data_IF_581200896024
#
_entry.id   IF_581200896024
#
_cell.length_a   1.000
_cell.length_b   1.000
_cell.length_c   1.000
_cell.angle_alpha   90.00
_cell.angle_beta   90.00
_cell.angle_gamma   90.00
#
_symmetry.space_group_name_H-M   'P 1'
#
loop_
_entity.id
_entity.type
_entity.pdbx_description
1 polymer ?
#
# COMPACT_ATOMS: atom_id res chain seq x y z
N UNK A 1 -11.93 -1.46 -20.46
CA UNK A 1 -12.03 -2.48 -21.57
C UNK A 1 -12.93 -3.93 -21.38
N UNK A 2 -14.45 -4.15 -21.19
CA UNK A 2 -14.42 -5.21 -21.40
C UNK A 2 -14.47 -6.18 -22.56
N UNK A 3 -14.18 -7.39 -22.66
CA UNK A 3 -13.80 -8.40 -23.77
C UNK A 3 -15.80 -9.20 -23.68
N UNK A 4 -16.27 -9.52 -24.10
CA UNK A 4 -17.49 -10.06 -24.30
C UNK A 4 -17.36 -11.29 -25.03
N UNK A 5 -17.79 -12.98 -25.09
CA UNK A 5 -17.20 -13.43 -26.14
C UNK A 5 -17.96 -15.01 -26.48
N UNK A 6 -18.53 -15.16 -26.76
CA UNK A 6 -18.85 -16.43 -26.92
C UNK A 6 -18.34 -17.66 -27.58
N UNK A 7 -18.19 -18.78 -26.97
CA UNK A 7 -17.00 -19.66 -28.09
C UNK A 7 -17.89 -21.24 -27.80
N UNK A 8 -18.61 -21.43 -29.20
CA UNK A 8 -19.26 -22.61 -30.05
C UNK A 8 -18.52 -23.80 -30.45
N UNK A 9 -18.69 -24.86 -29.46
CA UNK A 9 -17.66 -26.09 -30.24
C UNK A 9 -18.89 -26.92 -30.37
N UNK A 10 -18.79 -27.43 -31.79
CA UNK A 10 -19.93 -28.45 -32.34
C UNK A 10 -18.43 -29.92 -32.88
N UNK A 11 -19.23 -30.52 -32.55
CA UNK A 11 -18.70 -32.15 -32.68
C UNK A 11 -20.22 -33.11 -33.44
N UNK A 12 -19.59 -33.57 -35.10
CA UNK A 12 -20.46 -33.86 -35.76
C UNK A 12 -19.56 -35.22 -36.26
N UNK A 13 -19.40 -36.38 -35.78
CA UNK A 13 -18.57 -37.69 -36.11
C UNK A 13 -17.52 -37.15 -35.92
N UNK A 14 -16.43 -36.94 -37.35
CA UNK A 14 -15.43 -36.61 -37.15
C UNK A 14 -14.65 -35.17 -37.23
N UNK A 15 -15.91 -34.70 -37.67
CA UNK A 15 -15.57 -33.32 -37.18
C UNK A 15 -15.73 -32.31 -36.46
N UNK A 16 -14.61 -31.31 -35.81
CA UNK A 16 -14.81 -30.71 -34.93
C UNK A 16 -14.99 -29.09 -35.56
N UNK A 17 -15.66 -28.50 -34.77
CA UNK A 17 -16.07 -27.11 -35.13
C UNK A 17 -15.97 -26.18 -34.05
N UNK A 18 -15.12 -25.07 -33.95
CA UNK A 18 -14.88 -24.55 -33.22
C UNK A 18 -15.21 -22.73 -33.71
N UNK A 19 -16.31 -22.02 -33.24
CA UNK A 19 -17.17 -20.84 -33.91
C UNK A 19 -16.33 -19.90 -32.51
N UNK A 20 -15.77 -18.50 -32.50
CA UNK A 20 -15.65 -17.98 -31.77
C UNK A 20 -15.82 -16.59 -31.85
N UNK A 21 -17.03 -15.78 -31.00
CA UNK A 21 -17.68 -14.53 -31.65
C UNK A 21 -16.65 -14.02 -30.35
N UNK A 22 -16.11 -12.64 -30.55
CA UNK A 22 -15.78 -11.72 -29.77
C UNK A 22 -16.31 -10.27 -30.43
N UNK A 23 -16.83 -9.51 -28.57
CA UNK A 23 -16.89 -7.94 -29.34
C UNK A 23 -16.48 -7.59 -28.33
N UNK A 24 -15.77 -6.82 -28.78
CA UNK A 24 -14.50 -5.25 -27.66
C UNK A 24 -15.14 -3.83 -27.74
N UNK A 25 -15.81 -4.34 -26.73
CA UNK A 25 -16.54 -2.23 -27.22
C UNK A 25 -15.38 -1.32 -26.63
N UNK A 26 -15.28 -0.77 -27.36
CA UNK A 26 -14.07 0.62 -27.31
C UNK A 26 -15.36 1.81 -27.24
N UNK A 27 -14.72 2.49 -26.25
CA UNK A 27 -14.51 3.74 -25.97
C UNK A 27 -13.67 4.88 -26.30
N UNK A 28 -14.89 6.04 -27.47
CA UNK A 28 -14.02 7.21 -27.50
C UNK A 28 -14.11 8.03 -26.73
N UNK A 29 -12.71 8.68 -26.38
CA UNK A 29 -12.98 10.20 -25.54
C UNK A 29 -12.14 10.81 -26.07
N UNK A 30 -12.49 12.26 -26.02
CA UNK A 30 -12.13 13.48 -26.69
C UNK A 30 -11.63 14.53 -25.72
N UNK A 31 -10.66 14.83 -26.02
CA UNK A 31 -9.42 15.54 -24.61
C UNK A 31 -9.53 16.66 -25.73
N UNK A 32 -10.02 18.07 -25.30
CA UNK A 32 -10.05 19.41 -25.83
C UNK A 32 -9.01 19.94 -24.65
N UNK A 33 -7.85 20.50 -25.32
CA UNK A 33 -6.85 21.31 -24.58
C UNK A 33 -6.91 22.95 -24.55
N UNK A 34 -7.26 23.45 -24.28
CA UNK A 34 -7.40 25.23 -24.93
C UNK A 34 -6.33 25.41 -24.08
N UNK A 35 -5.06 26.03 -24.78
CA UNK A 35 -3.72 26.83 -24.24
C UNK A 35 -3.76 27.50 -22.91
N UNK A 36 -3.03 26.87 -21.75
CA UNK A 36 -2.83 26.80 -20.57
C UNK A 36 -3.40 25.59 -19.79
N UNK A 37 -3.03 25.52 -18.72
CA UNK A 37 -3.11 24.38 -17.42
C UNK A 37 -4.41 24.24 -17.28
N UNK A 38 -5.16 23.09 -17.95
CA UNK A 38 -6.80 22.87 -17.82
C UNK A 38 -6.57 22.26 -16.80
N UNK A 39 -7.89 23.15 -15.75
CA UNK A 39 -8.54 22.53 -14.50
C UNK A 39 -9.23 21.46 -14.63
N UNK A 40 -9.07 19.86 -13.82
CA UNK A 40 -9.78 18.86 -14.04
C UNK A 40 -10.18 18.64 -12.71
N UNK A 41 -11.69 17.72 -12.54
CA UNK A 41 -12.54 17.58 -11.50
C UNK A 41 -11.89 16.08 -11.29
N UNK A 42 -11.94 15.60 -9.98
CA UNK A 42 -12.02 14.56 -9.50
C UNK A 42 -13.06 13.95 -8.54
N UNK A 43 -13.50 12.76 -8.60
CA UNK A 43 -13.98 12.16 -7.77
C UNK A 43 -13.79 10.55 -7.34
N UNK A 44 -13.62 10.75 -5.91
CA UNK A 44 -12.67 8.95 -5.88
C UNK A 44 -13.28 8.52 -4.30
N UNK A 45 -13.88 7.08 -4.89
CA UNK A 45 -14.76 6.39 -3.92
C UNK A 45 -13.83 6.19 -2.25
N UNK A 46 -14.63 6.22 -1.08
CA UNK A 46 -13.41 5.63 -0.20
C UNK A 46 -12.91 4.01 -0.42
N UNK A 47 -13.48 3.64 -1.24
CA UNK A 47 -13.29 1.86 -1.85
C UNK A 47 -12.01 1.90 -2.72
N UNK A 48 -11.74 2.91 -3.61
CA UNK A 48 -10.67 3.28 -4.41
C UNK A 48 -9.44 3.42 -3.96
N UNK A 49 -8.85 2.99 -2.92
CA UNK A 49 -7.89 3.06 -2.34
C UNK A 49 -6.81 2.31 -3.89
N UNK A 50 -5.27 2.48 -3.87
CA UNK A 50 -4.86 1.81 -4.27
C UNK A 50 -3.83 0.55 -3.58
N UNK A 51 -4.72 -0.35 -3.86
CA UNK A 51 -4.22 -1.76 -3.63
C UNK A 51 -3.47 -2.55 -3.91
N UNK A 52 -2.64 -3.00 -3.61
CA UNK A 52 -1.30 -4.12 -3.58
C UNK A 52 -0.35 -3.14 -4.29
N UNK A 53 -0.12 -1.84 -3.60
CA UNK A 53 1.31 -0.99 -4.02
C UNK A 53 2.01 -0.09 -2.79
N UNK A 54 0.80 -0.18 -1.85
CA UNK A 54 2.01 0.84 -0.61
C UNK A 54 1.78 -0.21 0.52
N UNK A 55 3.06 -0.53 1.43
CA UNK A 55 3.43 -1.13 2.23
C UNK A 55 3.92 -0.68 3.18
N UNK A 56 3.68 -0.50 4.80
CA UNK A 56 4.60 -0.99 6.10
C UNK A 56 5.79 -1.56 5.77
N UNK A 57 6.37 -1.04 6.36
CA UNK A 57 7.97 -2.58 6.13
C UNK A 57 7.91 -3.21 7.40
N UNK A 58 7.11 -2.86 8.57
CA UNK A 58 7.07 -3.51 9.84
C UNK A 58 5.58 -3.06 10.16
N UNK A 59 5.28 -3.67 11.84
CA UNK A 59 4.06 -3.29 12.27
C UNK A 59 4.36 -2.19 13.42
N UNK A 60 5.60 -1.70 13.00
CA UNK A 60 6.53 -0.70 14.79
C UNK A 60 5.92 0.63 13.63
N UNK A 61 6.36 0.27 12.02
CA UNK A 61 6.27 1.81 11.56
C UNK A 61 4.43 2.22 11.25
N UNK A 62 3.50 1.15 10.87
CA UNK A 62 2.17 0.43 10.95
C UNK A 62 1.99 1.86 11.90
N UNK A 63 2.05 1.32 13.42
CA UNK A 63 1.09 1.95 15.04
C UNK A 63 2.09 3.16 15.00
N UNK A 64 3.26 3.57 14.07
CA UNK A 64 3.72 4.79 14.57
C UNK A 64 3.34 6.05 13.75
N UNK A 65 2.64 5.54 11.98
CA UNK A 65 2.09 6.29 11.55
C UNK A 65 1.51 7.82 11.80
N UNK A 66 0.56 7.05 12.48
CA UNK A 66 -0.60 7.94 13.02
C UNK A 66 -0.18 9.26 13.96
N UNK A 67 0.56 8.59 14.67
CA UNK A 67 1.35 9.69 16.01
C UNK A 67 2.46 10.84 15.10
N UNK A 68 3.31 9.86 14.04
CA UNK A 68 4.27 10.54 13.29
C UNK A 68 3.47 11.97 12.60
N UNK A 69 2.28 11.97 11.69
CA UNK A 69 1.94 12.56 11.00
C UNK A 69 0.94 13.39 11.55
N UNK A 70 0.69 13.45 13.16
CA UNK A 70 -0.02 14.41 13.90
C UNK A 70 1.07 15.82 13.97
N UNK A 71 2.21 15.39 13.35
CA UNK A 71 3.37 16.76 13.66
C UNK A 71 3.15 17.61 12.06
N UNK A 72 2.70 17.36 11.27
CA UNK A 72 2.66 18.00 10.20
C UNK A 72 2.86 19.19 9.74
N UNK A 73 3.56 19.91 9.51
CA UNK A 73 4.25 19.53 7.80
C UNK A 73 5.05 18.84 7.95
N UNK A 74 5.70 18.74 8.91
CA UNK A 74 7.78 17.44 9.42
C UNK A 74 7.19 16.58 10.31
N UNK A 75 6.83 14.64 9.92
CA UNK A 75 6.79 14.06 10.44
C UNK A 75 7.55 13.40 11.49
N UNK A 76 7.10 13.27 12.79
CA UNK A 76 8.41 13.33 13.72
C UNK A 76 7.98 11.76 14.23
N UNK A 77 9.07 10.32 13.53
CA UNK A 77 9.20 9.50 13.73
C UNK A 77 10.06 9.02 14.21
N UNK A 78 11.37 10.13 14.65
CA UNK A 78 12.77 9.90 15.00
C UNK A 78 13.28 8.89 13.99
N UNK A 79 12.82 8.03 13.52
CA UNK A 79 13.02 6.72 12.70
C UNK A 79 13.83 8.01 11.08
N UNK A 80 14.92 6.96 10.53
CA UNK A 80 15.66 7.15 9.15
C UNK A 80 15.91 5.88 8.76
N UNK A 81 15.06 5.62 7.68
CA UNK A 81 15.55 4.17 6.56
C UNK A 81 16.72 4.48 6.26
N UNK A 82 18.20 3.72 6.46
CA UNK A 82 19.59 4.14 5.32
C UNK A 82 19.37 2.97 4.25
N UNK A 83 19.19 2.14 4.76
CA UNK A 83 19.36 1.47 3.09
C UNK A 83 18.38 0.40 3.40
N UNK A 84 17.88 -0.11 1.88
CA UNK A 84 16.60 -0.87 1.92
C UNK A 84 16.74 -1.15 0.67
N UNK A 85 16.32 -2.99 0.50
CA UNK A 85 16.50 -3.62 -0.91
C UNK A 85 14.78 -4.22 -0.75
N UNK A 86 14.27 -4.41 -1.45
CA UNK A 86 13.14 -4.72 -2.33
C UNK A 86 13.19 -5.77 -3.15
N UNK A 87 12.43 -6.67 -3.47
CA UNK A 87 12.44 -8.42 -3.72
C UNK A 87 11.21 -9.04 -4.16
N UNK A 88 11.07 -9.32 -4.94
CA UNK A 88 9.61 -9.98 -5.88
C UNK A 88 9.73 -10.71 -6.78
N UNK A 89 8.54 -11.64 -7.35
CA UNK A 89 8.80 -12.59 -7.50
C UNK A 89 9.53 -12.26 -9.28
N UNK A 90 10.63 -13.15 -9.85
CA UNK A 90 10.78 -12.77 -11.17
C UNK A 90 9.46 -13.46 -11.98
N UNK A 91 8.51 -12.74 -12.89
CA UNK A 91 8.01 -13.39 -13.56
C UNK A 91 8.35 -13.33 -15.08
N UNK A 92 9.66 -12.51 -14.95
CA UNK A 92 10.03 -11.95 -16.66
C UNK A 92 11.24 -12.67 -17.05
N UNK A 93 11.89 -14.09 -16.49
CA UNK A 93 12.78 -14.45 -16.41
C UNK A 93 14.13 -14.24 -16.46
N UNK A 94 14.20 -12.65 -15.49
CA UNK A 94 15.36 -12.03 -15.52
C UNK A 94 16.75 -12.46 -15.00
N UNK A 95 17.85 -12.61 -15.48
CA UNK A 95 18.83 -13.47 -14.69
C UNK A 95 20.20 -12.63 -13.97
N UNK A 96 19.42 -11.13 -14.22
CA UNK A 96 20.48 -10.58 -13.36
C UNK A 96 20.35 -10.18 -12.16
N UNK A 97 20.69 -9.73 -10.97
CA UNK A 97 20.37 -9.40 -9.68
C UNK A 97 18.81 -10.73 -9.36
N UNK A 98 18.90 -11.72 -9.20
CA UNK A 98 18.46 -12.72 -8.82
C UNK A 98 19.01 -13.33 -7.48
N UNK A 99 18.37 -13.86 -6.39
CA UNK A 99 18.83 -14.59 -5.80
C UNK A 99 17.58 -15.83 -5.00
N UNK A 100 17.40 -16.58 -4.55
CA UNK A 100 17.38 -17.49 -3.87
C UNK A 100 16.70 -16.92 -2.57
N UNK A 101 14.97 -16.06 -1.73
CA UNK A 101 14.79 -15.87 -0.68
C UNK A 101 13.77 -16.59 -0.20
N UNK A 102 14.11 -16.78 1.46
CA UNK A 102 13.10 -17.21 2.68
C UNK A 102 12.17 -16.02 2.90
N UNK A 103 11.24 -15.57 2.95
CA UNK A 103 10.63 -14.20 3.33
C UNK A 103 9.83 -14.75 4.00
N UNK A 104 10.18 -14.00 5.56
CA UNK A 104 9.04 -14.59 6.86
C UNK A 104 8.49 -13.57 7.58
N UNK A 105 6.84 -13.67 7.59
CA UNK A 105 6.24 -12.79 8.21
C UNK A 105 6.64 -11.66 9.89
N UNK A 106 6.61 -12.98 10.35
CA UNK A 106 7.41 -11.95 12.20
C UNK A 106 8.93 -11.74 11.81
N UNK A 107 9.73 -12.05 10.95
CA UNK A 107 11.04 -11.72 10.63
C UNK A 107 11.30 -9.60 11.37
N UNK A 108 11.69 -9.60 12.72
CA UNK A 108 12.41 -9.10 13.08
C UNK A 108 10.88 -8.06 13.80
N UNK A 109 9.94 -8.27 14.10
CA UNK A 109 8.90 -7.79 14.53
C UNK A 109 8.92 -8.10 16.26
N UNK A 110 8.34 -6.88 17.08
CA UNK A 110 8.34 -7.09 18.31
C UNK A 110 7.21 -7.79 18.22
N UNK A 111 7.14 -8.72 19.67
CA UNK A 111 5.83 -9.74 20.02
C UNK A 111 4.71 -8.79 20.59
N UNK A 112 4.70 -7.79 20.79
CA UNK A 112 3.49 -6.67 21.20
C UNK A 112 2.75 -6.33 20.04
N UNK A 113 3.00 -6.54 18.85
CA UNK A 113 2.60 -6.23 17.52
C UNK A 113 2.19 -7.36 16.67
N UNK A 114 2.35 -8.62 17.27
CA UNK A 114 2.48 -9.95 17.05
C UNK A 114 1.20 -10.79 17.48
N UNK A 115 0.44 -11.54 16.37
CA UNK A 115 -0.97 -12.02 17.29
C UNK A 115 -0.11 -13.13 17.74
N UNK A 116 -0.47 -12.87 19.09
CA UNK A 116 -0.11 -14.67 19.92
C UNK A 116 -0.39 -15.90 19.44
N UNK A 117 -1.01 -15.80 18.02
CA UNK A 117 -0.90 -17.42 17.14
C UNK A 117 -0.05 -17.48 16.07
N UNK A 118 0.76 -16.23 16.04
CA UNK A 118 2.04 -16.51 15.32
C UNK A 118 3.00 -17.29 15.72
N UNK A 119 3.73 -17.96 15.35
CA UNK A 119 4.98 -18.70 16.03
C UNK A 119 6.13 -17.93 16.11
N UNK A 120 6.05 -16.72 17.32
CA UNK A 120 7.15 -16.20 17.39
C UNK A 120 8.25 -16.49 18.47
N UNK A 121 9.07 -16.94 18.21
CA UNK A 121 9.97 -17.55 19.01
C UNK A 121 10.70 -16.60 19.94
N UNK A 122 10.36 -16.87 21.04
CA UNK A 122 10.99 -16.25 22.33
C UNK A 122 12.45 -16.02 22.25
N UNK A 123 13.33 -15.18 22.99
CA UNK A 123 14.66 -15.41 22.55
C UNK A 123 14.93 -16.69 23.63
N UNK A 124 16.04 -17.47 23.62
CA UNK A 124 15.91 -19.00 24.42
C UNK A 124 16.68 -18.41 25.60
N UNK A 125 17.12 -17.07 25.67
CA UNK A 125 18.00 -16.90 27.50
C UNK A 125 16.35 -16.83 28.45
N UNK A 126 15.12 -16.75 27.91
CA UNK A 126 14.18 -16.09 28.85
C UNK A 126 14.00 -15.61 29.19
N UNK A 127 15.00 -13.88 28.50
CA UNK A 127 14.88 -12.31 28.99
C UNK A 127 13.36 -12.19 28.17
N UNK A 128 12.77 -11.78 29.19
CA UNK A 128 12.10 -10.88 28.74
C UNK A 128 12.13 -9.20 28.41
N UNK A 129 13.53 -9.07 28.80
CA UNK A 129 13.84 -7.59 28.50
C UNK A 129 14.59 -7.88 26.70
N UNK A 130 13.45 -7.12 25.65
CA UNK A 130 13.75 -7.63 24.23
C UNK A 130 14.60 -6.17 23.92
N UNK A 131 15.78 -6.68 23.16
CA UNK A 131 16.76 -5.33 22.81
C UNK A 131 16.51 -4.13 22.62
N UNK A 132 14.88 -3.55 22.28
CA UNK A 132 14.43 -2.61 21.73
C UNK A 132 13.40 -2.22 22.33
N UNK A 133 13.77 -1.25 23.79
CA UNK A 133 12.27 -0.67 24.48
C UNK A 133 11.80 0.18 24.25
N UNK A 134 11.98 0.29 22.84
CA UNK A 134 11.18 1.15 21.97
C UNK A 134 9.88 0.28 21.12
N UNK A 135 10.37 -0.95 21.01
CA UNK A 135 9.84 -2.03 20.21
C UNK A 135 9.74 -1.60 18.68
N UNK A 136 11.06 -0.73 18.20
CA UNK A 136 11.66 -0.95 17.00
C UNK A 136 11.37 -2.44 16.65
N UNK A 137 11.58 -2.68 15.19
CA UNK A 137 11.68 -3.86 14.29
C UNK A 137 13.53 -4.05 14.55
N UNK A 138 13.77 -5.43 14.47
CA UNK A 138 15.24 -5.97 14.39
C UNK A 138 15.23 -7.21 14.38
N UNK A 139 16.34 -7.84 13.80
CA UNK A 139 16.45 -9.00 13.88
C UNK A 139 16.93 -9.55 14.74
N UNK A 140 17.48 -9.10 16.04
CA UNK A 140 17.69 -9.33 17.46
C UNK A 140 16.45 -9.70 18.41
N UNK A 141 15.17 -8.82 17.77
CA UNK A 141 13.76 -9.30 18.53
C UNK A 141 13.52 -10.82 19.22
N UNK A 142 13.78 -11.50 18.74
CA UNK A 142 13.64 -13.15 18.59
C UNK A 142 14.85 -13.41 18.15
N UNK A 143 14.89 -15.18 18.54
CA UNK A 143 15.87 -16.07 17.86
C UNK A 143 15.72 -16.51 16.35
N UNK A 144 14.21 -16.15 16.01
CA UNK A 144 14.21 -16.57 14.57
C UNK A 144 15.06 -16.35 12.96
N UNK A 145 15.45 -15.10 13.20
CA UNK A 145 16.41 -14.80 12.15
C UNK A 145 17.60 -15.83 12.51
N UNK A 146 18.55 -15.71 13.32
CA UNK A 146 19.51 -16.56 13.86
C UNK A 146 19.14 -17.97 13.45
N UNK A 147 17.87 -18.47 13.97
CA UNK A 147 17.61 -20.22 13.49
C UNK A 147 18.09 -20.20 12.29
N UNK A 148 16.80 -19.15 11.34
CA UNK A 148 16.79 -19.39 9.94
C UNK A 148 18.71 -19.58 8.88
N UNK A 149 19.30 -18.05 9.73
CA UNK A 149 20.91 -18.21 9.08
C UNK A 149 21.65 -18.99 9.53
N UNK A 150 22.03 -19.15 10.59
CA UNK A 150 22.75 -20.76 11.02
C UNK A 150 22.38 -22.38 10.85
N UNK A 151 20.98 -22.49 10.00
CA UNK A 151 20.49 -23.56 9.38
C UNK A 151 21.08 -23.94 7.86
N UNK A 152 22.09 -24.58 7.46
CA UNK A 152 22.65 -24.93 5.82
C UNK A 152 21.90 -25.41 5.24
N UNK A 153 20.56 -26.24 5.81
CA UNK A 153 19.37 -26.73 4.59
C UNK A 153 18.72 -25.40 4.05
N UNK A 154 18.27 -24.51 5.39
CA UNK A 154 17.60 -23.20 5.07
C UNK A 154 18.53 -22.18 3.77
N UNK A 155 19.35 -22.35 4.46
CA UNK A 155 20.32 -21.41 3.50
C UNK A 155 20.87 -21.98 2.33
N UNK A 156 20.76 -22.88 2.05
CA UNK A 156 20.76 -24.14 0.80
C UNK A 156 19.75 -24.15 -0.29
N UNK A 157 18.39 -23.52 0.53
CA UNK A 157 16.96 -23.33 0.19
C UNK A 157 16.32 -24.57 -0.50
N UNK A 158 17.28 -25.37 -1.30
CA UNK A 158 16.64 -26.98 -1.82
C UNK A 158 15.68 -27.65 -1.01
N UNK A 159 16.87 -27.55 0.42
CA UNK A 159 16.06 -28.46 1.76
C UNK A 159 15.00 -27.28 2.93
N UNK A 160 14.84 -26.22 2.23
CA UNK A 160 14.63 -25.10 3.15
C UNK A 160 13.07 -25.07 3.80
N UNK A 161 12.16 -25.95 3.17
CA UNK A 161 10.71 -26.14 3.61
C UNK A 161 10.81 -27.32 4.16
N UNK A 162 11.62 -28.62 4.30
CA UNK A 162 11.81 -29.85 5.11
C UNK A 162 12.41 -29.16 6.37
N UNK A 163 13.56 -28.19 6.19
CA UNK A 163 14.07 -27.32 7.99
C UNK A 163 13.45 -26.61 8.52
N UNK A 164 12.52 -25.98 7.71
CA UNK A 164 11.47 -25.00 8.33
C UNK A 164 10.79 -25.76 9.18
N UNK A 165 9.75 -26.85 9.06
CA UNK A 165 9.17 -27.51 8.99
C UNK A 165 9.53 -28.58 10.75
N UNK A 166 10.75 -28.78 10.23
CA UNK A 166 11.42 -29.92 11.01
C UNK A 166 12.02 -28.76 12.18
N UNK A 167 12.32 -27.24 12.51
CA UNK A 167 12.59 -26.51 13.64
C UNK A 167 10.94 -26.70 14.34
N UNK A 168 10.10 -27.54 14.18
CA UNK A 168 8.80 -27.69 15.00
C UNK A 168 8.09 -26.16 15.28
N UNK A 169 8.20 -24.98 14.81
CA UNK A 169 7.50 -23.49 15.02
C UNK A 169 6.34 -23.63 14.46
N UNK A 170 5.46 -24.45 13.48
CA UNK A 170 4.05 -24.50 13.53
C UNK A 170 4.18 -23.74 11.83
N UNK A 171 5.27 -23.08 11.67
CA UNK A 171 4.98 -22.57 10.27
C UNK A 171 4.46 -23.35 9.16
N UNK A 172 3.28 -22.25 8.50
CA UNK A 172 3.18 -22.82 6.99
C UNK A 172 3.38 -21.78 5.92
N UNK A 173 3.76 -22.45 4.68
CA UNK A 173 4.25 -21.61 3.08
C UNK A 173 2.84 -20.97 3.28
N UNK A 174 2.97 -19.85 2.63
CA UNK A 174 2.02 -18.48 2.01
C UNK A 174 1.46 -17.92 3.07
N UNK A 175 1.46 -18.29 4.62
CA UNK A 175 0.85 -17.82 5.92
C UNK A 175 2.10 -17.15 6.83
N UNK A 176 3.02 -17.63 7.06
CA UNK A 176 4.06 -17.38 7.75
C UNK A 176 5.23 -17.47 7.27
N UNK A 177 5.42 -17.51 5.84
CA UNK A 177 6.87 -17.67 5.35
C UNK A 177 6.68 -18.15 3.58
N UNK A 178 6.94 -17.65 2.92
CA UNK A 178 7.75 -18.18 1.54
C UNK A 178 9.26 -18.40 1.28
N UNK A 179 9.09 -19.21 -0.03
CA UNK A 179 10.02 -19.70 -0.33
C UNK A 179 10.04 -19.06 -1.75
N UNK A 180 10.94 -18.41 -2.66
CA UNK A 180 11.15 -17.74 -3.77
C UNK A 180 12.23 -18.11 -4.61
N UNK A 181 12.38 -18.77 -5.29
CA UNK A 181 13.49 -19.13 -6.52
C UNK A 181 13.68 -17.91 -7.34
N UNK A 182 15.06 -17.79 -7.48
CA UNK A 182 14.92 -16.46 -8.30
C UNK A 182 14.45 -15.57 -8.23
N UNK A 183 14.34 -14.94 -7.20
CA UNK A 183 13.56 -13.59 -6.69
C UNK A 183 14.33 -12.60 -7.33
N UNK A 184 13.83 -11.36 -8.08
CA UNK A 184 14.20 -10.40 -8.77
C UNK A 184 14.20 -9.32 -7.58
N UNK A 185 15.42 -8.32 -7.37
CA UNK A 185 15.76 -7.43 -6.80
C UNK A 185 14.69 -5.80 -7.75
N UNK A 186 14.24 -5.17 -6.68
CA UNK A 186 13.93 -4.11 -7.66
C UNK A 186 15.01 -2.57 -7.94
N UNK A 187 14.96 -2.39 -8.89
CA UNK A 187 15.90 -0.94 -9.52
C UNK A 187 14.94 0.13 -8.53
N UNK A 188 15.61 1.40 -7.87
CA UNK A 188 14.83 2.05 -7.78
C UNK A 188 14.21 3.31 -8.18
N UNK A 189 14.01 2.98 -9.75
CA UNK A 189 13.18 3.50 -10.29
C UNK A 189 11.39 2.82 -10.31
N UNK A 190 11.65 1.78 -9.82
CA UNK A 190 10.35 0.97 -9.74
C UNK A 190 9.89 1.07 -8.54
N UNK A 191 10.35 1.24 -7.49
CA UNK A 191 9.99 1.62 -5.86
C UNK A 191 9.98 3.10 -5.43
N UNK A 192 9.64 3.53 -4.49
CA UNK A 192 10.09 4.59 -3.91
C UNK A 192 9.83 4.24 -2.30
N UNK A 193 10.51 4.94 -1.56
CA UNK A 193 10.23 5.21 0.14
C UNK A 193 10.23 6.02 1.28
N UNK A 194 9.51 5.98 2.01
CA UNK A 194 9.68 7.17 3.04
C UNK A 194 10.41 6.81 3.67
N UNK A 195 11.41 7.69 4.33
CA UNK A 195 12.55 7.00 4.81
C UNK A 195 12.20 7.53 6.44
N UNK A 196 11.22 8.29 7.10
CA UNK A 196 11.11 8.54 7.92
C UNK A 196 9.59 7.63 8.70
N UNK A 197 8.93 7.17 7.62
CA UNK A 197 7.43 6.78 8.03
C UNK A 197 7.55 5.41 7.45
N UNK A 198 8.63 4.69 7.31
CA UNK A 198 8.77 3.30 6.79
C UNK A 198 7.64 2.74 6.18
N UNK A 199 7.61 3.24 5.23
CA UNK A 199 6.77 2.10 3.94
C UNK A 199 7.51 2.92 2.80
N UNK A 200 6.94 1.59 1.82
CA UNK A 200 7.56 1.97 0.22
C UNK A 200 5.69 1.96 -0.56
N UNK A 201 6.34 2.38 -1.43
CA UNK A 201 5.46 2.51 -3.13
C UNK A 201 5.61 1.94 -4.15
N UNK A 202 5.45 1.19 -4.63
CA UNK A 202 5.55 0.28 -5.90
C UNK A 202 5.20 1.01 -7.19
N UNK A 203 5.87 1.10 -8.25
CA UNK A 203 5.36 1.93 -9.55
C UNK A 203 4.05 1.28 -10.10
N UNK A 204 4.37 -0.14 -10.01
CA UNK A 204 3.27 -0.79 -10.27
C UNK A 204 2.57 -1.79 -9.44
N UNK A 205 1.18 -1.97 -9.23
CA UNK A 205 0.79 -2.99 -8.24
C UNK A 205 1.08 -4.03 -8.38
N UNK A 206 1.21 -4.99 -7.65
CA UNK A 206 1.43 -6.31 -7.55
C UNK A 206 0.04 -7.11 -7.73
N UNK A 207 0.18 -8.08 -8.47
CA UNK A 207 -0.78 -9.51 -8.58
C UNK A 207 -0.73 -10.11 -7.26
N UNK A 208 -2.23 -10.78 -7.25
CA UNK A 208 -2.63 -11.75 -6.22
C UNK A 208 -1.48 -12.69 -5.78
N UNK A 209 -0.88 -13.25 -6.86
CA UNK A 209 0.26 -14.19 -6.39
C UNK A 209 1.68 -13.89 -6.51
N UNK A 210 1.79 -12.10 -6.79
CA UNK A 210 2.83 -11.75 -6.65
C UNK A 210 3.66 -11.96 -4.77
N UNK A 211 4.91 -12.39 -4.60
CA UNK A 211 5.16 -12.12 -2.95
C UNK A 211 5.78 -10.67 -2.98
N UNK A 212 6.52 -10.48 -2.18
CA UNK A 212 6.92 -9.03 -1.81
C UNK A 212 7.81 -9.08 -0.58
N UNK A 213 9.13 -8.78 -0.35
CA UNK A 213 10.10 -8.97 0.46
C UNK A 213 10.69 -7.96 0.71
N UNK A 214 11.31 -7.37 1.94
CA UNK A 214 12.34 -6.32 1.76
C UNK A 214 13.33 -7.11 3.01
N UNK A 215 14.63 -6.35 2.67
CA UNK A 215 15.64 -5.95 4.11
C UNK A 215 15.72 -4.66 3.97
N UNK A 216 15.97 -4.37 5.12
CA UNK A 216 16.29 -2.87 5.28
C UNK A 216 17.22 -2.23 6.44
N UNK A 217 17.63 -1.64 6.66
CA UNK A 217 18.47 -1.22 7.58
C UNK A 217 18.05 0.69 8.15
N UNK A 218 18.02 1.14 9.32
CA UNK A 218 17.39 2.15 9.88
C UNK A 218 18.18 2.81 10.66
N UNK A 219 18.28 4.35 11.32
CA UNK A 219 18.31 4.59 12.85
C UNK A 219 17.17 4.96 13.28
N UNK A 220 16.68 4.80 14.29
CA UNK A 220 15.96 5.12 15.27
C UNK A 220 16.84 5.75 16.90
N UNK A 221 16.86 7.36 16.51
CA UNK A 221 16.99 7.27 17.83
C UNK A 221 18.64 7.84 18.36
N UNK A 222 18.83 7.62 16.80
CA UNK A 222 20.99 7.81 17.40
C UNK A 222 21.34 5.77 16.99
N UNK A 223 19.86 4.63 17.72
CA UNK A 223 20.41 3.24 17.44
C UNK A 223 20.30 2.92 16.00
N UNK A 224 21.44 2.22 15.36
CA UNK A 224 20.70 1.42 14.26
C UNK A 224 20.43 -0.22 14.41
N UNK A 225 19.07 -0.31 13.76
CA UNK A 225 18.20 -1.68 13.23
C UNK A 225 18.38 -2.22 11.96
N UNK A 226 18.13 -3.52 11.68
CA UNK A 226 18.31 -4.21 10.67
C UNK A 226 17.28 -5.02 10.69
N UNK A 227 16.65 -5.47 9.82
CA UNK A 227 15.82 -6.30 9.60
C UNK A 227 15.95 -7.02 8.15
N UNK A 228 16.17 -8.18 8.08
CA UNK A 228 16.52 -8.87 7.03
C UNK A 228 17.83 -8.90 6.36
N UNK A 229 18.11 -10.09 5.52
CA UNK A 229 20.03 -9.62 4.97
C UNK A 229 19.58 -9.00 3.90
N UNK A 230 20.47 -7.85 3.94
CA UNK A 230 21.07 -6.98 3.08
C UNK A 230 21.84 -7.98 2.06
N UNK A 231 21.57 -7.61 0.62
CA UNK A 231 22.36 -8.61 -0.31
C UNK A 231 24.06 -8.77 -0.18
N UNK A 232 24.22 -7.35 -0.02
CA UNK A 232 26.03 -7.19 0.03
C UNK A 232 26.41 -7.98 1.51
N UNK A 233 25.85 -8.69 2.51
CA UNK A 233 25.98 -8.95 3.78
C UNK A 233 25.21 -10.81 3.61
N UNK A 234 25.48 -10.82 2.37
CA UNK A 234 24.96 -12.40 2.31
C UNK A 234 25.70 -13.71 2.47
N UNK A 235 24.65 -14.42 3.30
CA UNK A 235 25.62 -15.45 3.53
C UNK A 235 26.41 -16.61 2.15
N UNK A 236 26.86 -17.28 2.14
CA UNK A 236 27.84 -18.35 1.51
C UNK A 236 27.82 -19.67 2.30
N UNK A 237 27.12 -20.57 1.28
CA UNK A 237 26.80 -22.12 1.67
C UNK A 237 28.19 -22.63 1.52
N UNK A 238 28.27 -23.90 2.07
CA UNK A 238 29.41 -25.00 1.79
C UNK A 238 30.69 -24.38 2.14
N UNK A 239 31.65 -25.64 1.71
CA UNK A 239 33.10 -25.20 2.05
C UNK A 239 34.00 -25.57 0.89
N UNK A 240 35.01 -24.77 0.84
CA UNK A 240 36.20 -25.14 0.02
C UNK A 240 35.67 -24.11 -1.35
N UNK A 241 35.75 -25.11 -2.23
CA UNK A 241 35.09 -25.24 -3.89
C UNK A 241 34.32 -25.08 -4.35
N UNK A 242 33.31 -25.52 -3.01
CA UNK A 242 31.74 -25.55 -3.32
C UNK A 242 31.25 -24.82 -2.46
N UNK A 243 31.39 -23.52 -2.08
CA UNK A 243 30.50 -21.92 -2.10
C UNK A 243 29.84 -21.55 -2.95
N UNK A 244 28.57 -21.96 -2.12
CA UNK A 244 27.39 -21.06 -3.03
C UNK A 244 26.76 -19.75 -2.06
N UNK A 245 26.64 -18.89 -2.93
CA UNK A 245 25.70 -17.60 -2.08
C UNK A 245 24.41 -18.58 -1.74
N UNK A 246 23.94 -18.58 0.14
CA UNK A 246 23.05 -18.88 0.45
C UNK A 246 21.41 -17.82 0.37
N UNK A 247 20.58 -18.81 0.56
CA UNK A 247 19.39 -17.59 0.42
C UNK A 247 19.69 -16.78 1.20
N UNK A 248 18.83 -15.30 0.74
CA UNK A 248 18.30 -14.56 1.77
C UNK A 248 16.91 -14.98 2.50
N UNK A 249 17.33 -14.46 3.94
CA UNK A 249 16.27 -14.47 4.67
C UNK A 249 15.64 -12.78 4.75
N UNK A 250 14.48 -12.33 4.46
CA UNK A 250 13.60 -11.52 4.34
C UNK A 250 12.53 -11.45 5.11
N UNK A 251 12.21 -9.92 5.47
CA UNK A 251 10.45 -9.94 6.21
C UNK A 251 9.71 -9.30 4.17
N UNK A 252 8.87 -10.91 4.54
CA UNK A 252 7.85 -11.00 3.90
C UNK A 252 6.83 -9.50 4.38
N UNK A 253 6.26 -8.62 3.03
CA UNK A 253 5.20 -7.81 3.52
C UNK A 253 3.71 -8.37 2.54
N UNK A 254 4.15 -9.33 1.40
CA UNK A 254 2.79 -9.81 0.88
C UNK A 254 3.27 -11.14 0.25
N UNK A 255 2.28 -11.84 0.59
CA UNK A 255 2.39 -13.26 0.34
C UNK A 255 1.56 -13.72 -0.74
N UNK A 256 1.88 -14.95 -1.69
CA UNK A 256 1.45 -15.26 -2.47
C UNK A 256 -0.36 -15.44 -2.44
N UNK A 257 -0.29 -15.74 -1.14
CA UNK A 257 -1.83 -16.30 -0.83
C UNK A 257 -2.21 -14.78 0.02
N UNK A 258 -3.70 -14.12 -0.80
CA UNK A 258 -4.38 -13.39 0.21
C UNK A 258 -5.11 -13.36 1.14
N UNK A 259 -4.30 -13.39 2.95
CA UNK A 259 -5.38 -13.87 3.87
C UNK A 259 -5.65 -12.43 4.87
N UNK A 260 -6.71 -12.40 5.09
CA UNK A 260 -7.40 -11.55 5.60
C UNK A 260 -7.54 -11.60 7.38
N UNK A 261 -7.75 -12.21 7.90
CA UNK A 261 -7.16 -13.08 9.18
C UNK A 261 -6.15 -14.39 9.59
N UNK A 262 -5.74 -14.43 10.76
CA UNK A 262 -5.31 -15.88 10.97
C UNK A 262 -6.31 -16.52 11.32
N UNK A 263 -6.04 -18.02 11.83
CA UNK A 263 -6.70 -19.11 12.64
C UNK A 263 -7.72 -18.46 13.74
N UNK A 264 -7.04 -17.34 14.51
CA UNK A 264 -7.84 -17.65 15.73
C UNK A 264 -9.03 -16.11 15.29
N UNK A 265 -8.77 -15.37 14.22
CA UNK A 265 -9.92 -14.61 14.01
C UNK A 265 -9.00 -12.90 14.19
N UNK A 266 -7.64 -13.05 14.58
CA UNK A 266 -7.11 -12.00 14.36
C UNK A 266 -6.68 -11.56 12.94
N UNK A 267 -6.66 -10.10 12.88
CA UNK A 267 -6.23 -9.65 11.49
C UNK A 267 -4.64 -10.22 10.97
N UNK A 268 -4.51 -10.55 9.48
CA UNK A 268 -3.01 -10.63 9.13
C UNK A 268 -2.29 -9.62 9.40
N UNK A 269 -1.43 -9.93 9.98
CA UNK A 269 -0.06 -8.91 9.58
C UNK A 269 0.42 -8.07 8.40
N UNK A 270 0.66 -9.20 7.47
CA UNK A 270 0.51 -8.83 5.68
C UNK A 270 -0.35 -8.18 5.35
N UNK A 271 -1.68 -8.35 5.93
CA UNK A 271 -2.96 -7.72 4.82
C UNK A 271 -3.24 -6.01 5.75
N UNK A 272 -2.69 -6.00 7.27
CA UNK A 272 -2.67 -5.04 7.44
C UNK A 272 -1.64 -3.87 7.53
N UNK A 273 -0.32 -4.43 7.10
CA UNK A 273 1.09 -3.96 6.50
C UNK A 273 0.58 -3.11 5.19
N UNK A 274 -0.20 -3.67 4.77
CA UNK A 274 -1.46 -3.10 3.41
C UNK A 274 -1.62 -1.47 3.41
N UNK A 275 -1.21 -0.46 2.50
CA UNK A 275 -2.04 0.79 3.09
C UNK A 275 -3.02 1.07 2.47
N UNK A 276 -4.24 1.43 3.22
CA UNK A 276 -5.39 1.31 2.36
C UNK A 276 -5.99 2.84 2.59
N UNK A 277 -5.32 3.82 2.95
CA UNK A 277 -4.86 5.06 3.38
C UNK A 277 -4.26 6.00 2.18
N UNK A 278 -3.46 5.27 1.07
CA UNK A 278 -3.39 6.19 -0.44
C UNK A 278 -4.47 6.22 -1.31
N UNK A 279 -5.08 7.40 -1.89
CA UNK A 279 -5.41 7.33 -3.44
C UNK A 279 -4.99 7.78 -4.43
N UNK A 280 -5.28 7.40 -5.90
CA UNK A 280 -4.81 8.07 -7.07
C UNK A 280 -6.06 9.20 -7.09
N UNK A 281 -5.37 10.81 -7.73
CA UNK A 281 -6.49 11.24 -8.67
C UNK A 281 -5.88 10.72 -10.10
N UNK A 282 -5.09 9.70 -10.47
CA UNK A 282 -4.49 9.44 -11.78
C UNK A 282 -4.12 10.86 -12.36
N UNK A 283 -3.57 11.98 -11.75
CA UNK A 283 -2.58 13.17 -12.28
C UNK A 283 -1.08 13.07 -12.34
N UNK A 284 -0.69 13.75 -12.72
CA UNK A 284 1.07 13.74 -12.43
C UNK A 284 0.96 15.94 -12.77
N UNK A 285 2.39 15.83 -12.03
CA UNK A 285 2.64 17.43 -11.87
C UNK A 285 1.42 18.15 -11.14
N UNK A 286 0.76 18.07 -10.25
CA UNK A 286 0.04 18.81 -9.65
C UNK A 286 0.48 20.04 -9.33
N UNK A 287 -0.18 20.94 -9.75
CA UNK A 287 -0.05 22.19 -8.88
C UNK A 287 -0.76 22.69 -7.79
N UNK A 288 -0.37 23.22 -6.67
CA UNK A 288 -0.78 23.83 -5.44
C UNK A 288 -1.71 24.83 -6.14
N UNK A 289 -1.44 25.90 -7.02
CA UNK A 289 -2.69 26.48 -7.31
C UNK A 289 -3.59 26.22 -8.26
N UNK A 290 -4.84 26.77 -7.80
CA UNK A 290 -6.15 25.99 -8.12
C UNK A 290 -6.74 24.47 -7.62
N UNK A 291 -5.80 23.98 -6.55
CA UNK A 291 -6.14 22.91 -6.14
C UNK A 291 -6.77 22.88 -4.87
N UNK A 292 -8.00 22.18 -5.15
CA UNK A 292 -8.95 21.70 -4.40
C UNK A 292 -9.32 20.38 -4.06
N UNK A 293 -9.47 20.34 -2.27
CA UNK A 293 -9.83 18.71 -1.95
C UNK A 293 -10.77 18.72 -0.81
N UNK A 294 -12.02 18.29 -1.17
CA UNK A 294 -13.04 18.12 -0.13
C UNK A 294 -13.57 16.78 -0.25
N UNK A 295 -14.01 16.55 1.92
CA UNK A 295 -14.52 15.12 1.74
C UNK A 295 -15.73 15.16 1.71
N UNK A 296 -16.55 14.64 1.48
CA UNK A 296 -18.10 14.05 1.24
C UNK A 296 -18.35 12.82 1.30
N UNK A 297 -19.54 13.24 2.08
CA UNK A 297 -20.78 11.82 2.71
C UNK A 297 -22.00 11.67 2.31
N UNK A 298 -22.44 11.46 1.34
CA UNK A 298 -23.87 10.74 0.77
C UNK A 298 -24.61 10.32 1.79
N UNK A 299 -25.54 11.58 2.26
CA UNK A 299 -26.32 11.25 3.53
C UNK A 299 -27.66 10.59 2.79
N UNK A 300 -27.64 9.58 3.65
CA UNK A 300 -28.68 8.28 3.56
C UNK A 300 -30.39 8.49 3.15
N UNK A 301 -30.47 9.94 3.91
CA UNK A 301 -31.89 10.23 4.56
C UNK A 301 -31.95 11.13 2.70
N UNK A 302 -31.19 12.02 2.47
CA UNK A 302 -31.41 12.57 1.48
C UNK A 302 -30.72 12.61 0.32
N UNK A 303 -30.04 11.61 0.21
CA UNK A 303 -28.93 11.22 -1.24
C UNK A 303 -28.50 12.46 -1.64
N UNK A 304 -27.91 14.00 -0.62
CA UNK A 304 -27.50 14.91 -0.92
C UNK A 304 -26.20 14.43 -0.63
N UNK A 305 -24.53 14.89 -1.52
CA UNK A 305 -23.60 15.04 -0.78
C UNK A 305 -22.96 16.29 0.34
N UNK A 306 -22.64 16.11 1.69
CA UNK A 306 -22.49 16.98 2.23
C UNK A 306 -20.72 16.61 2.31
N UNK A 307 -20.24 18.09 3.15
CA UNK A 307 -18.80 17.93 3.25
C UNK A 307 -18.75 18.10 5.05
N UNK A 308 -19.74 17.32 5.92
CA UNK A 308 -19.97 16.64 7.09
C UNK A 308 -21.17 15.95 6.84
N UNK A 309 -20.89 15.83 8.59
CA UNK A 309 -22.00 14.16 8.91
C UNK A 309 -22.79 15.33 9.92
N UNK A 310 -24.27 15.05 9.30
CA UNK A 310 -25.37 15.51 9.18
C UNK A 310 -26.38 14.62 10.91
N UNK A 311 -25.56 14.69 11.58
CA UNK A 311 -25.52 13.79 12.79
C UNK A 311 -24.85 14.71 14.15
N UNK A 312 -25.88 14.74 14.87
CA UNK A 312 -25.25 15.33 16.46
C UNK A 312 -24.34 14.15 17.54
N UNK A 313 -22.96 14.80 17.75
CA UNK A 313 -22.87 15.79 18.22
C UNK A 313 -21.47 16.54 16.68
N UNK A 314 -21.26 15.52 15.71
CA UNK A 314 -20.59 15.74 14.64
C UNK A 314 -20.80 16.80 13.53
N UNK A 315 -22.60 17.17 13.47
CA UNK A 315 -23.04 18.28 12.89
C UNK A 315 -22.21 19.65 12.86
N UNK A 316 -22.32 20.23 11.70
CA UNK A 316 -21.20 21.43 11.42
C UNK A 316 -19.63 21.19 11.32
N UNK A 317 -18.96 20.20 11.71
CA UNK A 317 -17.65 20.05 11.46
C UNK A 317 -17.34 19.12 10.34
N UNK A 318 -15.93 19.95 9.32
CA UNK A 318 -15.95 19.58 8.01
C UNK A 318 -15.38 18.09 8.38
N UNK A 319 -15.61 17.38 7.08
CA UNK A 319 -14.83 15.75 7.01
C UNK A 319 -13.57 16.11 6.67
N UNK A 320 -13.06 17.09 6.49
CA UNK A 320 -11.68 17.27 6.47
C UNK A 320 -10.90 17.87 7.53
N UNK A 321 -11.80 17.96 8.49
CA UNK A 321 -11.51 18.43 10.27
C UNK A 321 -10.96 17.14 10.80
N UNK A 322 -12.67 16.40 10.50
CA UNK A 322 -12.47 15.01 11.38
C UNK A 322 -11.33 14.20 10.71
N UNK A 323 -10.98 13.92 9.34
CA UNK A 323 -9.74 13.11 8.79
C UNK A 323 -8.43 13.30 9.26
N UNK A 324 -8.22 15.09 9.91
CA UNK A 324 -7.25 15.72 10.21
C UNK A 324 -6.16 15.83 8.87
N UNK A 325 -7.14 16.32 7.70
CA UNK A 325 -6.70 16.43 6.36
C UNK A 325 -6.82 18.19 6.33
N UNK A 326 -7.42 18.42 7.42
CA UNK A 326 -7.27 20.17 7.66
C UNK A 326 -6.92 20.40 9.24
N UNK A 327 -5.31 20.94 9.73
CA UNK A 327 -5.12 21.13 10.92
C UNK A 327 -4.46 22.40 10.85
N UNK A 328 -4.09 22.94 9.96
CA UNK A 328 -3.18 24.44 9.96
C UNK A 328 -4.15 25.32 8.76
N UNK A 329 -3.26 26.44 9.12
CA UNK A 329 -3.74 27.57 8.07
C UNK A 329 -2.66 27.32 6.72
N UNK A 330 -3.33 28.79 6.16
CA UNK A 330 -2.07 29.14 4.67
C UNK A 330 -0.84 29.53 5.59
N UNK A 331 -0.67 29.74 6.73
CA UNK A 331 0.64 30.13 7.12
C UNK A 331 1.38 28.76 7.81
N UNK A 332 1.25 27.44 7.92
CA UNK A 332 1.22 26.04 8.48
C UNK A 332 1.11 26.54 10.39
N UNK A 333 0.34 27.23 10.75
CA UNK A 333 0.08 27.40 12.09
C UNK A 333 -0.98 26.68 11.96
N UNK A 334 -0.85 25.80 13.77
CA UNK A 334 -2.21 24.67 13.84
C UNK A 334 -3.65 25.41 14.42
N UNK A 335 -4.18 25.84 13.43
CA UNK A 335 -5.42 26.41 13.20
C UNK A 335 -6.22 25.79 11.90
N UNK A 336 -7.33 24.91 11.85
CA UNK A 336 -7.80 24.76 11.23
C UNK A 336 -8.38 25.82 10.76
N UNK A 337 -8.87 25.89 8.79
CA UNK A 337 -9.32 26.88 8.14
C UNK A 337 -10.44 26.59 7.22
N UNK A 338 -10.81 25.32 7.24
CA UNK A 338 -11.65 24.58 6.59
C UNK A 338 -11.14 24.08 4.68
N UNK A 339 -9.90 24.48 4.73
CA UNK A 339 -9.12 23.98 3.33
C UNK A 339 -8.06 22.98 3.48
N UNK A 340 -8.18 22.11 2.82
CA UNK A 340 -7.14 20.71 2.48
C UNK A 340 -5.48 21.59 2.94
N UNK A 341 -5.19 20.78 3.59
CA UNK A 341 -3.66 21.19 3.62
C UNK A 341 -2.91 20.24 2.75
N UNK A 342 -2.66 21.36 1.66
CA UNK A 342 -1.29 20.89 0.78
C UNK A 342 -0.16 20.58 1.02
N UNK A 343 0.17 19.64 1.65
CA UNK A 343 1.88 19.23 1.97
C UNK A 343 2.21 18.45 1.22
N UNK A 344 3.22 18.60 0.13
CA UNK A 344 3.78 17.71 -0.92
C UNK A 344 4.99 17.05 -0.17
N UNK A 345 4.33 15.59 -0.26
CA UNK A 345 5.59 14.51 0.59
C UNK A 345 6.76 14.22 -0.37
N UNK A 346 6.84 15.32 -1.30
CA UNK A 346 8.15 14.98 -2.31
C UNK A 346 9.49 16.04 -1.71
N UNK A 347 8.49 16.77 -1.12
CA UNK A 347 9.39 18.05 -0.21
C UNK A 347 9.84 18.03 1.02
N UNK A 348 8.93 17.00 1.78
CA UNK A 348 8.75 17.00 3.28
C UNK A 348 9.39 15.77 3.88
N UNK A 349 9.30 14.69 3.00
CA UNK A 349 9.53 13.27 3.48
C UNK A 349 7.87 12.59 4.26
N UNK A 350 6.80 13.26 3.83
CA UNK A 350 5.88 13.19 4.62
C UNK A 350 4.75 14.22 4.20
N UNK A 351 3.71 13.91 3.75
CA UNK A 351 2.67 14.73 3.72
C UNK A 351 1.57 14.32 3.17
N UNK A 352 0.65 15.08 2.90
CA UNK A 352 -0.99 14.84 2.43
C UNK A 352 -0.88 14.56 0.81
N UNK A 353 0.07 14.93 0.23
CA UNK A 353 -0.35 15.28 -1.00
C UNK A 353 1.20 14.57 -1.79
N UNK A 354 1.30 13.95 -2.79
CA UNK A 354 2.51 13.64 -3.99
C UNK A 354 2.35 14.53 -4.79
N UNK A 355 2.79 15.72 -5.49
CA UNK A 355 2.03 16.30 -6.38
C UNK A 355 2.64 15.84 -7.52
N UNK A 356 4.22 15.30 -7.57
CA UNK A 356 4.47 14.41 -8.66
C UNK A 356 3.66 13.35 -9.43
N UNK A 357 2.84 12.89 -8.47
CA UNK A 357 2.61 11.27 -9.25
C UNK A 357 0.56 11.27 -8.81
N UNK A 358 0.27 12.35 -8.21
CA UNK A 358 -1.05 12.72 -7.58
C UNK A 358 -1.93 11.39 -7.05
N UNK A 359 -1.19 11.75 -5.89
CA UNK A 359 -1.67 10.46 -4.65
C UNK A 359 -1.82 11.23 -3.16
N UNK A 360 -2.81 11.24 -3.37
CA UNK A 360 -3.53 11.58 -1.56
C UNK A 360 -3.24 10.91 -0.97
N UNK A 361 -2.38 11.46 0.61
CA UNK A 361 -2.45 10.05 1.75
C UNK A 361 -2.87 10.78 3.02
N UNK A 362 -3.85 10.04 3.42
CA UNK A 362 -4.58 10.36 4.91
C UNK A 362 -3.13 10.17 6.10
N UNK A 363 -3.35 11.18 6.89
CA UNK A 363 -2.72 11.49 7.96
C UNK A 363 -2.75 10.23 9.15
N UNK A 364 -4.05 9.73 8.85
CA UNK A 364 -4.14 7.97 9.73
C UNK A 364 -4.50 6.80 8.63
N UNK A 365 -3.99 5.97 9.17
CA UNK A 365 -3.82 4.62 8.77
C UNK A 365 -5.45 4.15 8.33
N UNK A 366 -6.37 3.98 9.06
CA UNK A 366 -7.58 3.68 9.00
C UNK A 366 -8.52 4.60 9.01
N UNK A 367 -8.79 5.80 7.94
CA UNK A 367 -9.43 7.42 8.12
C UNK A 367 -11.14 7.04 8.25
N UNK A 368 -11.48 5.92 7.78
CA UNK A 368 -12.75 5.80 8.02
C UNK A 368 -13.27 4.77 8.86
N UNK A 369 -12.35 3.84 9.08
CA UNK A 369 -12.35 2.92 10.44
C UNK A 369 -12.23 3.63 11.98
N UNK A 370 -10.80 3.32 12.19
CA UNK A 370 -10.49 3.54 13.74
C UNK A 370 -10.81 5.28 13.83
N UNK A 371 -9.65 5.88 12.80
CA UNK A 371 -9.66 7.14 13.06
C UNK A 371 -11.15 7.57 13.45
N UNK A 372 -12.13 7.41 12.63
CA UNK A 372 -13.13 7.68 12.83
C UNK A 372 -14.32 7.45 13.81
N UNK A 373 -14.05 5.95 14.21
CA UNK A 373 -14.35 5.64 15.56
C UNK A 373 -13.60 6.59 16.52
N UNK A 374 -12.77 6.55 16.70
CA UNK A 374 -12.10 7.03 17.80
C UNK A 374 -12.48 8.95 18.10
N UNK A 375 -12.61 9.77 16.78
CA UNK A 375 -13.46 10.77 17.05
C UNK A 375 -14.75 10.80 17.44
N UNK A 376 -15.89 9.60 17.05
CA UNK A 376 -17.01 9.82 17.82
C UNK A 376 -17.14 9.65 19.19
N UNK A 377 -15.89 8.47 19.12
CA UNK A 377 -16.10 8.13 21.04
C UNK A 377 -15.68 9.40 22.06
N UNK A 378 -14.62 10.15 21.33
CA UNK A 378 -14.13 11.67 21.96
C UNK A 378 -15.44 12.72 22.27
N UNK A 379 -16.14 12.45 21.39
CA UNK A 379 -17.19 13.78 21.05
C UNK A 379 -18.50 13.58 21.52
N UNK A 380 -18.79 11.84 21.59
CA UNK A 380 -20.12 11.29 22.28
C UNK A 380 -20.17 10.78 23.30
N UNK A 381 -20.79 11.22 24.36
CA UNK A 381 -20.39 10.35 26.13
C UNK A 381 -21.57 9.41 26.02
N UNK A 382 -22.63 9.66 25.48
CA UNK A 382 -23.53 8.57 25.53
C UNK A 382 -23.02 7.54 24.57
N UNK A 383 -22.83 6.11 25.53
CA UNK A 383 -22.09 4.93 24.95
C UNK A 383 -22.94 4.16 23.91
N UNK A 384 -24.49 4.55 23.96
CA UNK A 384 -25.37 3.55 22.85
C UNK A 384 -25.42 4.67 22.26
N UNK A 385 -25.87 5.83 21.94
CA UNK A 385 -25.57 7.18 20.44
C UNK A 385 -24.55 6.43 19.88
N UNK A 386 -22.94 6.71 20.54
CA UNK A 386 -21.60 6.34 20.30
C UNK A 386 -21.68 4.92 19.68
N UNK A 387 -21.93 3.95 19.79
CA UNK A 387 -22.45 2.65 19.13
C UNK A 387 -23.55 2.61 17.85
N UNK A 388 -24.45 3.63 17.95
CA UNK A 388 -25.02 3.58 16.85
C UNK A 388 -24.74 4.30 15.89
N UNK A 389 -24.02 5.54 16.08
CA UNK A 389 -22.76 6.23 15.06
C UNK A 389 -22.22 5.53 14.54
N UNK A 390 -21.28 4.94 15.19
CA UNK A 390 -20.17 3.69 15.17
C UNK A 390 -20.85 2.77 14.16
N UNK A 391 -22.01 2.21 13.97
CA UNK A 391 -22.44 0.98 13.25
C UNK A 391 -22.70 1.64 11.77
N UNK A 392 -23.33 2.83 12.15
CA UNK A 392 -23.70 3.50 10.47
C UNK A 392 -22.66 4.34 9.78
N UNK A 393 -21.76 4.63 10.67
CA UNK A 393 -20.78 5.71 9.44
C UNK A 393 -19.40 5.04 9.41
N UNK A 394 -19.07 4.11 10.59
CA UNK A 394 -17.52 3.69 10.20
C UNK A 394 -17.49 2.64 9.77
N UNK A 395 -16.45 2.56 8.03
CA UNK A 395 -16.19 1.90 7.01
C UNK A 395 -15.29 0.33 7.97
N UNK A 396 -15.74 -0.39 8.64
CA UNK A 396 -14.85 -1.28 9.12
C UNK A 396 -14.29 -2.39 7.88
N UNK A 397 -15.30 -2.86 7.40
CA UNK A 397 -15.27 -3.58 6.04
C UNK A 397 -14.16 -3.39 5.16
N UNK A 398 -14.08 -2.13 4.98
CA UNK A 398 -12.98 -1.69 4.02
C UNK A 398 -11.25 -1.71 4.29
N UNK A 399 -11.03 -2.28 5.84
CA UNK A 399 -9.83 -2.30 6.33
C UNK A 399 -9.66 -4.27 6.38
N UNK A 400 -11.05 -4.78 7.14
CA UNK A 400 -10.92 -6.10 7.29
C UNK A 400 -11.77 -7.07 6.24
N UNK A 401 -11.72 -6.40 4.81
CA UNK A 401 -12.52 -7.58 4.01
C UNK A 401 -11.53 -6.75 2.63
N UNK A 402 -11.80 -7.84 1.70
CA UNK A 402 -10.91 -7.42 -0.16
C UNK A 402 -11.79 -6.26 -0.24
N UNK A 403 -11.03 -5.81 -0.85
CA UNK A 403 -11.65 -4.54 -2.08
C UNK A 403 -13.35 -4.76 -2.43
N UNK A 404 -13.01 -5.95 -3.13
CA UNK A 404 -14.34 -6.45 -4.16
C UNK A 404 -15.48 -6.44 -2.77
N UNK A 405 -15.41 -7.03 -1.40
CA UNK A 405 -16.50 -6.97 -0.48
C UNK A 405 -16.64 -5.94 -0.13
N UNK A 406 -16.01 -5.03 0.12
CA UNK A 406 -15.96 -3.78 0.84
C UNK A 406 -17.46 -2.95 -0.13
N UNK A 407 -16.80 -3.14 -1.88
CA UNK A 407 -17.68 -2.89 -2.66
C UNK A 407 -18.94 -2.96 -2.38
N UNK A 408 -19.31 -4.14 -2.13
CA UNK A 408 -20.70 -4.73 -2.08
C UNK A 408 -21.45 -4.22 -1.18
N UNK A 409 -20.84 -3.14 0.07
CA UNK A 409 -21.67 -3.19 1.53
C UNK A 409 -21.85 -0.94 0.92
N UNK A 410 -23.23 -1.00 0.40
CA UNK A 410 -23.14 0.36 -0.02
C UNK A 410 -23.67 1.44 0.77
N UNK A 411 -24.08 0.66 2.23
CA UNK A 411 -24.72 1.36 3.28
C UNK A 411 -23.46 2.12 4.28
N UNK A 412 -22.17 1.69 3.88
CA UNK A 412 -21.11 1.93 4.83
C UNK A 412 -20.09 2.98 3.95
N UNK A 413 -20.52 2.35 2.31
CA UNK A 413 -19.57 2.95 1.55
C UNK A 413 -19.70 4.28 0.56
N UNK A 414 -19.80 5.33 1.53
CA UNK A 414 -20.68 6.98 1.53
C UNK A 414 -19.87 8.02 0.79
N UNK A 415 -18.35 7.61 1.48
CA UNK A 415 -17.31 8.55 1.32
C UNK A 415 -16.96 9.11 0.22
N UNK A 416 -16.79 9.92 -0.28
CA UNK A 416 -15.65 10.39 -1.91
C UNK A 416 -14.80 11.15 -1.37
N UNK A 417 -14.22 11.44 -2.05
CA UNK A 417 -12.71 12.34 -2.12
C UNK A 417 -12.84 13.24 -3.73
N UNK A 418 -13.46 14.52 -3.24
CA UNK A 418 -13.75 15.25 -4.92
C UNK A 418 -12.89 16.48 -4.45
N UNK A 419 -12.62 16.59 -5.90
CA UNK A 419 -11.35 18.20 -6.08
C UNK A 419 -11.61 18.62 -7.55
N UNK A 420 -10.54 19.24 -7.33
CA UNK A 420 -10.09 19.76 -8.22
C UNK A 420 -8.37 19.71 -8.31
N UNK A 421 -7.85 20.05 -9.61
CA UNK A 421 -6.23 19.60 -10.10
C UNK A 421 -6.02 20.43 -11.34
N UNK A 422 -5.13 21.57 -11.58
CA UNK A 422 -4.58 21.32 -12.55
C UNK A 422 -2.81 21.18 -12.34
N UNK A 423 -2.86 20.54 -13.77
CA UNK A 423 -1.25 20.10 -14.25
C UNK A 423 -0.54 21.48 -14.67
N UNK A 424 0.96 20.65 -13.84
CA UNK A 424 1.99 21.56 -14.67
C UNK A 424 2.44 21.33 -15.84
N UNK A 425 2.28 20.30 -16.31
CA UNK A 425 2.97 19.56 -17.45
C UNK A 425 2.14 19.89 -18.78
N UNK A 426 1.88 21.43 -19.38
CA UNK A 426 1.48 21.73 -20.95
C UNK A 426 1.47 20.89 -22.02
N UNK A 427 2.55 19.95 -21.41
CA UNK A 427 3.35 18.65 -22.64
C UNK A 427 2.59 17.72 -23.04
N UNK A 428 2.24 17.19 -21.91
CA UNK A 428 1.73 15.74 -21.74
C UNK A 428 0.42 15.71 -21.48
N UNK A 429 -0.36 14.97 -22.30
CA UNK A 429 -2.12 15.12 -22.27
C UNK A 429 -2.43 13.35 -21.52
N UNK A 430 -2.47 13.15 -20.40
CA UNK A 430 -3.09 12.17 -20.05
C UNK A 430 -4.28 11.42 -20.46
N UNK A 431 -4.08 10.44 -21.11
CA UNK A 431 -5.29 9.68 -21.92
C UNK A 431 -6.11 9.07 -21.06
N UNK A 432 -5.51 9.52 -19.83
CA UNK A 432 -6.30 8.01 -18.50
C UNK A 432 -6.85 6.77 -19.18
N UNK A 433 -6.81 6.29 -19.97
CA UNK A 433 -7.45 5.07 -20.72
C UNK A 433 -6.21 3.41 -20.39
N UNK A 434 -6.64 2.49 -19.77
CA UNK A 434 -6.25 1.21 -19.62
C UNK A 434 -6.07 0.57 -21.20
N UNK A 435 -4.69 0.52 -21.56
CA UNK A 435 -4.52 -0.19 -23.18
C UNK A 435 -4.91 0.54 -24.25
N UNK A 436 -4.39 1.39 -24.61
CA UNK A 436 -4.78 3.11 -25.94
C UNK A 436 -3.61 1.66 -27.22
N UNK A 437 -4.94 1.16 -27.73
CA UNK A 437 -4.37 0.55 -29.18
C UNK A 437 -3.32 1.59 -29.86
N UNK A 438 -1.86 0.90 -30.68
CA UNK A 438 -0.80 1.46 -31.41
C UNK A 438 -1.82 2.40 -32.73
N UNK A 439 -1.99 3.59 -32.87
CA UNK A 439 -1.93 4.35 -33.83
C UNK A 439 -3.90 4.99 -33.35
N UNK A 440 -4.43 4.28 -32.79
CA UNK A 440 -6.10 4.91 -32.04
C UNK A 440 -5.80 6.23 -31.52
N UNK A 441 -4.47 7.23 -30.91
CA UNK A 441 -4.77 8.08 -31.15
C UNK A 441 -4.64 9.24 -31.70
N UNK A 442 -5.16 10.18 -31.90
CA UNK A 442 -4.74 11.38 -32.67
C UNK A 442 -4.88 12.90 -32.13
N UNK A 443 -3.72 13.31 -32.68
CA UNK A 443 -3.55 14.52 -31.83
C UNK A 443 -4.26 15.73 -33.05
N UNK A 444 -4.55 17.14 -32.83
CA UNK A 444 -4.90 17.87 -34.07
C UNK A 444 -4.51 19.37 -32.49
N UNK A 445 -3.79 20.43 -33.53
CA UNK A 445 -2.95 21.42 -32.93
C UNK A 445 -3.46 22.11 -33.94
N UNK A 446 -4.47 23.31 -33.95
CA UNK A 446 -4.94 24.85 -33.95
C UNK A 446 -5.76 24.00 -35.83
N UNK A 447 -6.46 22.99 -35.20
CA UNK A 447 -6.69 21.88 -36.94
C UNK A 447 -6.08 21.48 -37.37
N UNK A 448 -4.67 21.19 -37.45
CA UNK A 448 -3.90 20.69 -38.08
C UNK A 448 -3.50 19.25 -37.15
N UNK A 449 -3.47 18.09 -37.77
CA UNK A 449 -3.55 16.74 -37.35
C UNK A 449 -2.02 17.17 -37.47
N UNK A 450 -1.61 16.11 -36.09
CA UNK A 450 0.15 16.24 -35.99
C UNK A 450 0.81 14.58 -35.93
N UNK A 451 1.38 14.28 -36.17
CA UNK A 451 2.00 12.76 -36.48
C UNK A 451 2.65 12.48 -35.99
N UNK A 452 2.53 10.95 -35.05
CA UNK A 452 2.83 9.91 -34.07
C UNK A 452 4.14 9.54 -34.24
N UNK A 453 5.22 9.74 -33.41
CA UNK A 453 6.64 9.91 -33.07
C UNK A 453 7.34 10.66 -33.70
N UNK A 454 6.54 11.92 -34.12
CA UNK A 454 7.63 13.10 -35.14
C UNK A 454 7.77 14.21 -34.61
N UNK A 455 5.61 14.32 -33.82
CA UNK A 455 5.03 15.84 -33.43
C UNK A 455 4.97 15.44 -31.99
N UNK A 456 4.27 14.34 -31.48
CA UNK A 456 4.17 13.91 -30.40
C UNK A 456 4.58 12.91 -30.26
#
# INVERSE_FOLDING_TARGET
>A
QSLFGVKLETQWGKLYNSTVLSQQKGERKEIEVEGGAQTQDFDIRADDYEANRHYFLSQYFRNQYDNAMRSLPVPNSGAAINRIEVWVVNTQANTQDVRNIIAVTDLGEHPDYMSSNLPVKQLSNGSETFPTSNRAANNANNDLFDDLVSNDEVMGYTGANAAIVAMNMGFEQGVHYERVGNARKLTSSEFSFNSKLGFISLRQSLNNAEVLAVAYEYTLNGETYQVGTLAQDGYTTGSGNDEAMGALVLKMLKSSITQLALSNGDPSPLWEGMMKNVYSMKAFGVSQEEFRLDIWYNDPSTGVDLNYIPRDPLDGTLLLQLLGLDRMDINTMPNPDGVFDYIDNAATEGGTINSQNGRIFFPSVEPFGDNLRAVIEARVSDPNLAGALIQTLVFDPLYDSTKTAAQQIPSLNRYHIKGRFQSQSSSEIALNALNVPEGSVTVTAGGVRLVENRDY
#
